data_IF_559396995880
#
_entry.id   IF_559396995880
#
_cell.length_a   1.000
_cell.length_b   1.000
_cell.length_c   1.000
_cell.angle_alpha   90.00
_cell.angle_beta   90.00
_cell.angle_gamma   90.00
#
_symmetry.space_group_name_H-M   'P 1'
#
loop_
_entity.id
_entity.type
_entity.pdbx_description
1 polymer ?
#
# COMPACT_ATOMS: atom_id res chain seq x y z
N UNK A 1 19.79 20.70 39.14
CA UNK A 1 20.63 21.22 37.87
C UNK A 1 20.70 19.85 37.15
N UNK A 2 21.59 18.59 38.05
CA UNK A 2 22.54 17.47 37.59
C UNK A 2 20.58 16.71 36.64
N UNK A 3 19.96 16.48 37.70
CA UNK A 3 19.15 15.54 37.31
C UNK A 3 18.58 15.92 35.85
N UNK A 4 18.09 17.66 35.59
CA UNK A 4 17.70 17.59 34.28
C UNK A 4 18.13 17.38 33.46
N UNK A 5 20.39 17.61 33.08
CA UNK A 5 21.13 17.02 32.63
C UNK A 5 20.95 15.91 32.24
N UNK A 6 20.63 15.28 32.92
CA UNK A 6 20.55 13.58 33.26
C UNK A 6 19.29 13.12 32.21
N UNK A 7 18.11 14.02 32.52
CA UNK A 7 17.26 13.79 31.49
C UNK A 7 17.12 14.15 30.10
N UNK A 8 17.46 14.98 29.81
CA UNK A 8 18.35 15.52 29.08
C UNK A 8 19.13 14.56 27.93
N UNK A 9 20.10 13.89 28.40
CA UNK A 9 21.05 12.77 27.86
C UNK A 9 19.98 12.02 27.85
N UNK A 10 19.25 11.84 28.21
CA UNK A 10 18.38 10.10 28.20
C UNK A 10 17.29 10.48 26.74
N UNK A 11 17.00 11.45 26.74
CA UNK A 11 16.22 12.06 25.58
C UNK A 11 16.70 11.77 24.23
N UNK A 12 17.93 12.67 24.28
CA UNK A 12 18.77 12.64 23.08
C UNK A 12 18.91 10.87 22.54
N UNK A 13 19.76 10.28 23.75
CA UNK A 13 19.76 8.59 23.38
C UNK A 13 18.78 8.01 22.55
N UNK A 14 17.38 8.34 22.51
CA UNK A 14 16.26 7.90 21.72
C UNK A 14 16.53 7.97 20.24
N UNK A 15 16.69 6.60 19.57
CA UNK A 15 16.96 6.37 17.99
C UNK A 15 15.40 6.80 17.49
N UNK A 16 15.35 7.51 16.50
CA UNK A 16 14.24 7.73 15.74
C UNK A 16 14.42 6.50 14.77
N UNK A 17 13.21 5.84 14.21
CA UNK A 17 13.34 5.25 12.98
C UNK A 17 12.16 5.64 12.41
N UNK A 18 12.69 6.04 10.94
CA UNK A 18 12.33 6.60 9.68
C UNK A 18 12.57 5.72 8.39
N UNK A 19 11.12 5.64 7.86
CA UNK A 19 11.58 4.98 6.30
C UNK A 19 11.72 5.57 5.19
N UNK A 20 12.74 5.51 4.35
CA UNK A 20 12.90 6.42 3.50
C UNK A 20 12.77 5.38 2.50
N UNK A 21 11.19 5.81 1.65
CA UNK A 21 10.47 5.50 0.25
C UNK A 21 11.57 5.93 -0.63
N UNK A 22 11.85 5.46 -1.58
CA UNK A 22 12.66 5.89 -2.66
C UNK A 22 11.47 5.80 -3.77
N UNK A 23 11.53 7.40 -4.42
CA UNK A 23 9.95 7.24 -5.73
C UNK A 23 10.91 6.96 -7.01
N UNK A 24 10.46 5.28 -7.23
CA UNK A 24 11.00 4.51 -8.81
C UNK A 24 9.60 4.77 -9.38
N UNK A 25 9.95 3.77 -10.73
CA UNK A 25 8.69 3.82 -11.78
C UNK A 25 8.17 2.86 -11.29
N UNK A 26 6.70 2.79 -11.64
CA UNK A 26 5.63 1.37 -10.79
C UNK A 26 6.65 -0.25 -11.15
N UNK A 27 6.84 -0.14 -12.48
CA UNK A 27 7.78 -1.47 -13.22
C UNK A 27 8.88 -1.60 -12.21
N UNK A 28 9.75 -1.00 -11.86
CA UNK A 28 10.66 -1.27 -10.71
C UNK A 28 10.09 -1.87 -9.33
N UNK A 29 8.90 -0.99 -8.93
CA UNK A 29 8.16 -1.65 -7.77
C UNK A 29 7.44 -2.81 -7.97
N UNK A 30 6.80 -3.06 -9.31
CA UNK A 30 6.14 -4.20 -9.67
C UNK A 30 7.14 -5.63 -9.67
N UNK A 31 8.79 -5.37 -10.40
CA UNK A 31 9.50 -6.33 -10.05
C UNK A 31 10.33 -6.38 -8.70
N UNK A 32 10.02 -5.48 -7.72
CA UNK A 32 10.91 -6.13 -6.35
C UNK A 32 9.29 -6.62 -5.31
N UNK A 33 8.17 -5.82 -6.10
CA UNK A 33 7.27 -6.98 -4.88
C UNK A 33 7.33 -8.01 -5.37
N UNK A 34 6.79 -8.73 -6.74
CA UNK A 34 7.13 -10.28 -7.79
C UNK A 34 8.37 -11.04 -6.07
N UNK A 35 9.58 -10.04 -6.04
CA UNK A 35 10.62 -10.46 -5.80
C UNK A 35 10.68 -11.03 -4.70
N UNK A 36 9.81 -10.07 -3.62
CA UNK A 36 9.71 -9.75 -2.24
C UNK A 36 8.83 -10.20 -1.84
N UNK A 37 7.34 -10.41 -2.03
CA UNK A 37 6.29 -10.87 -2.09
C UNK A 37 5.79 -12.32 -1.60
N UNK A 38 5.79 -13.13 -0.28
CA UNK A 38 5.50 -14.36 -0.16
C UNK A 38 3.67 -14.69 -0.78
N UNK A 39 3.32 -13.84 -0.59
CA UNK A 39 1.63 -13.59 -1.50
C UNK A 39 1.49 -12.56 -2.33
N UNK A 40 0.72 -12.80 -3.36
CA UNK A 40 0.20 -12.05 -4.28
C UNK A 40 -0.87 -12.32 -4.42
N UNK A 41 -2.52 -11.44 -4.45
CA UNK A 41 -3.61 -11.74 -4.64
C UNK A 41 -4.72 -10.38 -4.73
N UNK A 42 -5.35 -10.62 -4.60
CA UNK A 42 -7.25 -9.95 -5.18
C UNK A 42 -7.44 -10.10 -3.90
N UNK A 43 -8.17 -9.10 -3.29
CA UNK A 43 -9.08 -9.37 -1.49
C UNK A 43 -10.19 -8.60 -1.94
N UNK A 44 -11.25 -8.65 -0.83
CA UNK A 44 -12.28 -7.86 -0.48
C UNK A 44 -11.62 -7.49 1.18
N UNK A 45 -11.47 -6.34 1.80
CA UNK A 45 -11.36 -6.36 2.80
C UNK A 45 -12.57 -6.13 3.53
N UNK A 46 -12.91 -6.77 4.45
CA UNK A 46 -14.64 -6.98 4.72
C UNK A 46 -14.34 -6.53 6.17
N UNK A 47 -13.46 -6.22 6.98
CA UNK A 47 -13.28 -5.45 8.20
C UNK A 47 -12.50 -4.91 8.58
N UNK A 48 -12.18 -3.66 9.13
CA UNK A 48 -11.13 -2.36 9.29
C UNK A 48 -11.61 -2.22 10.87
N UNK A 49 -10.55 -2.79 11.74
CA UNK A 49 -10.48 -2.38 13.38
C UNK A 49 -9.85 -1.45 13.61
N UNK A 50 -9.62 -0.37 13.81
CA UNK A 50 -9.07 1.14 14.15
C UNK A 50 -8.52 1.12 15.25
N UNK A 51 -9.25 0.65 16.24
CA UNK A 51 -8.46 0.65 17.94
C UNK A 51 -6.92 -0.62 18.12
N UNK A 52 -7.33 -2.13 16.95
CA UNK A 52 -6.56 -3.09 17.22
C UNK A 52 -5.70 -2.51 16.18
N UNK A 53 -5.51 -1.68 15.51
CA UNK A 53 -5.13 -1.25 14.00
C UNK A 53 -4.93 -2.34 12.98
N UNK A 54 -6.06 -3.35 12.81
CA UNK A 54 -6.04 -4.92 12.12
C UNK A 54 -7.07 -4.64 10.77
N UNK A 55 -7.05 -5.54 10.06
CA UNK A 55 -7.99 -5.52 9.33
C UNK A 55 -8.12 -6.97 9.14
N UNK A 56 -9.39 -7.44 8.16
CA UNK A 56 -9.95 -9.10 7.44
C UNK A 56 -9.69 -8.32 6.19
N UNK A 57 -9.01 -9.88 5.36
CA UNK A 57 -9.08 -9.57 4.10
C UNK A 57 -9.44 -11.39 3.63
N UNK A 58 -10.19 -11.02 2.55
CA UNK A 58 -10.72 -12.56 1.75
C UNK A 58 -10.66 -12.75 0.84
N UNK A 59 -9.33 -13.46 0.70
CA UNK A 59 -8.59 -13.62 -1.05
C UNK A 59 -9.87 -14.03 -1.72
N UNK A 60 -10.12 -13.07 -3.12
CA UNK A 60 -11.11 -13.16 -3.97
C UNK A 60 -10.25 -13.85 -5.60
N UNK A 61 -8.98 -13.93 -6.03
CA UNK A 61 -8.40 -14.25 -6.73
C UNK A 61 -6.67 -14.06 -6.30
N UNK A 62 -6.12 -15.71 -6.39
CA UNK A 62 -4.53 -15.49 -6.53
C UNK A 62 -4.32 -15.18 -7.69
N UNK A 63 -2.95 -14.36 -7.23
CA UNK A 63 -2.44 -13.82 -8.53
C UNK A 63 -0.78 -14.45 -8.58
N UNK A 64 -0.15 -15.26 -7.58
CA UNK A 64 0.72 -15.63 -7.55
C UNK A 64 0.83 -17.32 -7.51
N UNK A 65 -0.13 -18.26 -7.59
CA UNK A 65 -0.86 -19.81 -7.55
C UNK A 65 -0.50 -20.13 -6.12
N UNK A 66 -0.42 -18.72 -5.11
CA UNK A 66 -0.37 -19.52 -3.75
C UNK A 66 -1.18 -19.65 -2.36
N UNK A 67 -2.21 -18.32 -2.98
CA UNK A 67 -3.13 -18.22 -2.00
C UNK A 67 -4.70 -18.67 -2.31
N UNK A 68 -5.19 -19.30 -1.55
CA UNK A 68 -6.53 -20.45 -1.64
C UNK A 68 -7.51 -19.48 -1.57
N UNK A 69 -8.28 -19.13 -2.54
CA UNK A 69 -9.76 -18.51 -2.57
C UNK A 69 -10.88 -18.52 -1.71
N UNK A 70 -10.97 -17.63 -0.77
CA UNK A 70 -12.14 -17.69 -0.01
C UNK A 70 -11.21 -17.82 1.66
N UNK A 71 -9.99 -17.95 1.73
CA UNK A 71 -9.42 -17.66 2.80
C UNK A 71 -9.48 -16.38 3.28
N UNK A 72 -9.54 -16.16 4.53
CA UNK A 72 -9.34 -14.58 5.91
C UNK A 72 -8.28 -14.72 6.30
N UNK A 73 -7.24 -14.02 5.98
CA UNK A 73 -6.20 -13.30 6.36
C UNK A 73 -6.71 -12.06 7.43
N UNK A 74 -5.96 -12.08 8.29
CA UNK A 74 -5.94 -11.23 9.68
C UNK A 74 -4.62 -10.08 9.15
N UNK A 75 -5.12 -9.48 8.94
CA UNK A 75 -3.66 -8.38 8.56
C UNK A 75 -3.87 -7.07 9.40
N UNK A 76 -2.57 -6.45 9.76
CA UNK A 76 -2.21 -5.60 10.64
C UNK A 76 -1.80 -3.97 9.84
N UNK A 77 -1.60 -3.20 10.43
CA UNK A 77 -1.66 -1.54 9.83
C UNK A 77 -0.40 -1.00 10.78
N UNK A 78 0.59 -1.29 10.35
CA UNK A 78 1.99 -1.63 11.14
C UNK A 78 2.12 0.57 11.16
N UNK A 79 1.44 1.43 11.30
CA UNK A 79 1.40 2.55 11.30
C UNK A 79 2.39 3.34 10.42
N UNK A 80 3.48 2.42 10.32
CA UNK A 80 4.47 3.54 9.49
C UNK A 80 5.00 2.74 7.83
N UNK A 81 5.00 3.63 7.06
CA UNK A 81 5.88 3.12 6.32
C UNK A 81 5.51 1.89 5.26
N UNK A 82 4.15 1.38 5.44
CA UNK A 82 3.41 0.29 4.62
C UNK A 82 2.35 1.32 4.24
N UNK A 83 1.44 0.52 2.83
CA UNK A 83 0.30 0.74 2.83
C UNK A 83 -0.47 0.62 4.04
N UNK A 84 -1.40 1.29 3.83
CA UNK A 84 -2.56 1.85 5.21
C UNK A 84 -4.21 1.48 4.61
N UNK A 85 -4.80 0.51 5.33
CA UNK A 85 -6.02 0.29 4.50
C UNK A 85 -6.98 0.47 6.09
N UNK A 86 -7.45 2.01 5.42
CA UNK A 86 -8.65 2.76 6.65
C UNK A 86 -10.37 2.03 6.09
N UNK A 87 -10.04 1.26 5.07
CA UNK A 87 -11.47 1.03 4.63
C UNK A 87 -11.85 -0.42 4.13
N UNK A 88 -12.85 -0.73 4.02
CA UNK A 88 -13.76 -1.70 3.02
C UNK A 88 -13.14 -1.83 1.70
N UNK A 89 -13.10 -2.84 1.05
CA UNK A 89 -13.57 -2.34 -0.24
C UNK A 89 -12.26 -3.53 -1.25
N UNK A 90 -12.58 -3.72 -2.30
CA UNK A 90 -11.17 -4.83 -2.87
C UNK A 90 -9.85 -3.91 -3.11
N UNK A 91 -8.77 -4.57 -2.84
CA UNK A 91 -7.52 -4.71 -3.17
C UNK A 91 -6.43 -5.60 -3.86
N UNK A 92 -5.37 -4.74 -4.43
CA UNK A 92 -4.21 -5.83 -4.36
C UNK A 92 -3.64 -5.78 -3.41
N UNK A 93 -3.30 -7.18 -3.15
CA UNK A 93 -2.27 -7.06 -2.20
C UNK A 93 -0.68 -8.07 -2.35
N UNK A 94 0.30 -7.24 -1.97
CA UNK A 94 1.61 -7.66 -1.86
C UNK A 94 2.24 -7.47 -0.07
N UNK A 95 2.73 -8.78 0.07
CA UNK A 95 2.87 -8.86 1.64
C UNK A 95 3.33 -10.12 1.85
N UNK A 96 3.19 -10.64 2.94
CA UNK A 96 4.25 -11.41 3.73
C UNK A 96 3.27 -11.69 5.13
N UNK A 97 3.63 -12.71 5.26
CA UNK A 97 3.34 -13.12 6.78
C UNK A 97 4.26 -12.85 8.02
N UNK A 98 3.88 -12.21 9.10
CA UNK A 98 4.84 -11.37 10.05
C UNK A 98 4.27 -11.48 11.55
N UNK A 99 4.80 -12.40 12.32
CA UNK A 99 3.96 -12.59 13.78
C UNK A 99 2.43 -12.63 13.90
N UNK A 100 1.78 -14.17 12.68
CA UNK A 100 1.15 -14.22 12.57
C UNK A 100 0.16 -13.21 11.79
N UNK A 101 0.30 -12.16 11.39
CA UNK A 101 -0.47 -11.61 10.72
C UNK A 101 -0.20 -11.01 9.40
N UNK A 102 -1.31 -10.98 8.49
CA UNK A 102 -0.55 -10.44 7.27
C UNK A 102 -0.19 -9.16 6.98
N UNK A 103 1.65 -8.62 6.60
CA UNK A 103 2.08 -7.79 6.42
C UNK A 103 1.96 -6.99 5.37
N UNK A 104 1.53 -5.91 4.80
CA UNK A 104 1.56 -5.43 3.49
C UNK A 104 3.39 -5.38 3.55
N UNK A 105 3.63 -5.21 1.87
CA UNK A 105 4.95 -4.72 2.09
C UNK A 105 5.32 -3.15 1.99
N UNK A 106 6.58 -3.07 2.71
CA UNK A 106 7.04 -1.45 3.38
C UNK A 106 7.33 -0.89 2.01
N UNK A 107 6.76 0.07 1.76
CA UNK A 107 6.76 0.81 0.80
C UNK A 107 6.57 0.42 -0.50
N UNK A 108 5.47 -0.82 -0.15
CA UNK A 108 4.91 -1.14 -1.15
C UNK A 108 3.53 -0.51 -1.80
N UNK A 109 3.26 -1.48 -3.28
CA UNK A 109 2.03 -1.17 -3.89
C UNK A 109 0.78 -1.34 -3.94
N UNK A 110 0.56 -2.48 -2.64
CA UNK A 110 -0.41 -2.30 -2.41
C UNK A 110 -1.31 -1.30 -2.14
N UNK A 111 -2.75 -1.69 -2.67
CA UNK A 111 -3.86 -0.26 -2.53
C UNK A 111 -5.26 -0.73 -3.02
N UNK A 112 -6.34 0.12 -3.18
CA UNK A 112 -7.92 -0.31 -3.14
C UNK A 112 -7.51 -0.03 -4.72
N UNK A 113 -8.73 -0.58 -5.17
CA UNK A 113 -9.11 -0.63 -7.09
C UNK A 113 -10.01 0.86 -6.51
N UNK A 114 -10.43 1.22 -6.00
CA UNK A 114 -11.78 2.28 -5.96
C UNK A 114 -11.16 4.03 -6.33
N UNK A 115 -9.58 3.96 -5.51
CA UNK A 115 -8.26 5.01 -5.66
C UNK A 115 -7.21 4.31 -5.56
N UNK A 116 -6.87 3.72 -6.55
CA UNK A 116 -5.47 2.88 -6.21
C UNK A 116 -4.56 3.94 -6.92
N UNK A 117 -4.35 5.17 -5.97
CA UNK A 117 -3.00 5.91 -6.02
C UNK A 117 -1.87 5.22 -5.46
N UNK A 118 -0.91 5.37 -6.05
CA UNK A 118 0.80 4.76 -5.73
C UNK A 118 1.73 5.63 -5.63
N UNK A 119 2.36 6.38 -4.88
CA UNK A 119 3.94 6.97 -4.64
C UNK A 119 4.74 6.44 -5.38
N UNK A 120 4.60 6.78 -7.02
CA UNK A 120 5.48 6.18 -7.64
C UNK A 120 6.25 7.13 -8.43
N UNK A 121 7.25 7.55 -9.23
CA UNK A 121 7.50 8.44 -10.50
C UNK A 121 6.14 8.84 -11.13
N UNK A 122 5.72 7.39 -11.42
CA UNK A 122 5.13 7.85 -13.06
C UNK A 122 3.47 8.29 -12.32
N UNK A 123 3.07 8.43 -10.87
CA UNK A 123 1.71 8.41 -10.47
C UNK A 123 2.05 9.34 -9.15
N UNK A 124 2.87 10.62 -9.55
CA UNK A 124 2.64 12.27 -8.45
C UNK A 124 1.11 12.85 -8.65
N UNK A 125 0.44 12.66 -7.47
CA UNK A 125 -0.61 13.01 -7.30
C UNK A 125 -0.67 14.79 -7.63
N UNK A 126 -1.92 15.25 -8.40
CA UNK A 126 -1.72 16.32 -8.44
C UNK A 126 -1.80 17.39 -7.22
N UNK A 127 -0.98 18.60 -7.41
CA UNK A 127 -0.55 19.55 -6.30
C UNK A 127 -2.27 20.15 -6.17
N UNK A 128 -2.26 20.41 -4.11
CA UNK A 128 -3.22 20.72 -4.13
C UNK A 128 -3.87 22.05 -5.15
N UNK A 129 -5.06 22.53 -5.30
CA UNK A 129 -5.73 24.03 -5.77
C UNK A 129 -5.19 24.89 -4.88
N UNK A 130 -4.59 26.18 -5.37
CA UNK A 130 -4.05 27.73 -4.79
C UNK A 130 -5.38 28.52 -4.34
N UNK A 131 -6.26 27.99 -4.96
CA UNK A 131 -7.20 29.16 -5.46
C UNK A 131 -8.79 28.49 -5.40
N UNK A 132 -9.55 28.96 -5.19
CA UNK A 132 -11.02 29.00 -5.91
C UNK A 132 -11.38 28.98 -7.31
N UNK A 133 -9.85 29.78 -8.05
CA UNK A 133 -10.48 29.81 -9.69
C UNK A 133 -9.53 28.10 -10.13
N UNK A 134 -8.40 27.45 -9.22
CA UNK A 134 -8.11 26.39 -9.62
C UNK A 134 -8.85 25.49 -9.68
N UNK A 135 -9.85 25.32 -8.69
CA UNK A 135 -10.91 24.11 -8.25
C UNK A 135 -11.27 23.32 -9.62
N UNK A 136 -11.69 23.80 -10.65
CA UNK A 136 -12.31 23.15 -11.66
C UNK A 136 -11.23 22.45 -12.81
N UNK A 137 -10.11 23.28 -12.69
CA UNK A 137 -8.96 22.28 -12.96
C UNK A 137 -8.33 21.76 -12.60
N UNK A 138 -8.02 21.54 -11.42
CA UNK A 138 -7.94 20.05 -10.92
C UNK A 138 -8.50 19.29 -10.23
N UNK A 139 -9.70 19.69 -10.62
CA UNK A 139 -10.23 18.30 -10.49
C UNK A 139 -11.21 17.57 -12.10
N UNK A 140 -10.47 18.23 -12.81
CA UNK A 140 -10.57 17.68 -14.18
C UNK A 140 -8.64 16.98 -14.26
N UNK A 141 -7.83 17.85 -14.02
CA UNK A 141 -6.48 16.60 -13.47
C UNK A 141 -6.44 15.71 -12.71
N UNK A 142 -7.42 15.39 -11.71
CA UNK A 142 -7.65 14.62 -10.61
C UNK A 142 -8.24 13.61 -11.62
N UNK A 143 -9.22 13.90 -11.90
CA UNK A 143 -9.98 12.85 -12.76
C UNK A 143 -8.78 11.63 -13.88
N UNK A 144 -8.58 12.63 -14.66
CA UNK A 144 -7.40 12.42 -15.28
C UNK A 144 -6.59 11.40 -14.83
N UNK A 145 -5.98 12.10 -13.76
CA UNK A 145 -4.86 11.21 -13.34
C UNK A 145 -5.43 9.69 -12.61
N UNK A 146 -6.94 9.94 -12.02
CA UNK A 146 -7.43 8.25 -11.53
C UNK A 146 -7.69 7.20 -12.93
N UNK A 147 -7.77 7.96 -13.91
CA UNK A 147 -8.30 7.41 -14.58
C UNK A 147 -7.22 6.94 -15.67
N UNK A 148 -5.78 7.24 -15.72
CA UNK A 148 -4.43 6.69 -15.16
C UNK A 148 -4.29 5.43 -14.64
N UNK A 149 -4.32 5.90 -12.82
CA UNK A 149 -3.92 4.84 -12.19
C UNK A 149 -4.71 3.72 -12.26
N UNK A 150 -6.16 3.14 -12.79
CA UNK A 150 -6.88 2.85 -12.72
C UNK A 150 -6.69 1.87 -13.73
N UNK A 151 -6.21 2.43 -15.19
CA UNK A 151 -5.61 1.43 -16.50
C UNK A 151 -4.54 0.79 -16.18
N UNK A 152 -3.33 1.31 -15.39
CA UNK A 152 -1.97 1.02 -14.87
C UNK A 152 -2.33 -0.13 -13.89
N UNK A 153 -3.21 -0.21 -12.96
CA UNK A 153 -3.78 -1.31 -12.56
C UNK A 153 -4.28 -2.57 -13.08
N UNK A 154 -5.20 -2.30 -14.01
CA UNK A 154 -5.74 -3.69 -14.89
C UNK A 154 -4.59 -4.24 -15.49
N UNK A 155 -3.34 -3.39 -16.22
CA UNK A 155 -2.71 -3.79 -17.08
C UNK A 155 -1.76 -4.24 -16.31
N UNK A 156 -1.45 -4.25 -15.13
CA UNK A 156 -0.80 -4.83 -13.64
C UNK A 156 -1.80 -6.20 -13.47
N UNK A 157 -2.78 -6.53 -13.42
CA UNK A 157 -3.10 -7.71 -13.21
C UNK A 157 -3.47 -8.66 -13.80
N UNK A 158 -3.43 -8.14 -15.55
CA UNK A 158 -3.77 -8.43 -16.60
C UNK A 158 -1.64 -9.38 -16.77
N UNK A 159 -1.28 -8.78 -16.24
CA UNK A 159 0.26 -9.12 -16.03
C UNK A 159 0.54 -10.00 -15.42
N UNK A 160 0.22 -9.74 -14.10
CA UNK A 160 0.49 -10.80 -12.91
C UNK A 160 0.07 -12.25 -13.39
N UNK A 161 -1.63 -12.37 -13.85
CA UNK A 161 -2.63 -13.70 -14.36
C UNK A 161 -1.49 -14.05 -15.58
N UNK A 162 -1.46 -13.73 -16.25
CA UNK A 162 0.16 -14.55 -17.21
C UNK A 162 1.16 -14.52 -16.62
N UNK A 163 1.54 -14.24 -15.61
CA UNK A 163 2.99 -14.87 -14.96
C UNK A 163 2.99 -15.39 -14.27
N UNK A 164 1.09 -16.32 -13.58
CA UNK A 164 0.85 -17.06 -12.72
C UNK A 164 0.43 -18.11 -13.80
N UNK A 165 -0.14 -17.80 -15.04
CA UNK A 165 -0.59 -19.24 -15.85
C UNK A 165 0.28 -19.67 -16.74
N UNK A 166 1.82 -19.25 -16.06
CA UNK A 166 2.85 -19.62 -17.22
C UNK A 166 3.74 -20.79 -15.93
N UNK A 167 3.50 -20.58 -15.00
CA UNK A 167 3.51 -22.08 -14.13
C UNK A 167 3.32 -22.76 -13.68
#
# INVERSE_FOLDING_TARGET
>A
MKIYLAIILLLISLKSFACTCKTKSLSTWQKYELENSECIFIGEIIEVNKSDLTFKIRVTESLDGGDEIGNVYVGKNWKYCSPYVSETGKWIIYGHMESGFLRLNMCGISRPFDNPSTLTSDHTPPSPPKSTNEQNNYEQIRKEYLVKVKKDLELEIVGLRKERDKK
#
